data_IF_251962991166
#
_entry.id   IF_251962991166
#
_cell.length_a   1.000
_cell.length_b   1.000
_cell.length_c   1.000
_cell.angle_alpha   90.00
_cell.angle_beta   90.00
_cell.angle_gamma   90.00
#
_symmetry.space_group_name_H-M   'P 1'
#
loop_
_entity.id
_entity.type
_entity.pdbx_description
1 polymer ?
#
# COMPACT_ATOMS: atom_id res chain seq x y z
N UNK A 1 4.09 0.70 18.76
CA UNK A 1 2.81 0.64 17.74
C UNK A 1 2.78 0.58 16.72
N UNK A 2 1.90 -0.28 16.24
CA UNK A 2 1.14 -0.71 14.85
C UNK A 2 0.60 0.01 14.61
N UNK A 3 -0.09 1.01 13.39
CA UNK A 3 -1.39 1.37 13.00
C UNK A 3 -1.72 0.64 11.61
N UNK A 4 -3.29 0.64 11.01
CA UNK A 4 -3.67 -0.33 10.14
C UNK A 4 -3.76 1.49 8.98
N UNK A 5 -2.73 1.21 7.82
CA UNK A 5 -3.04 2.23 6.46
C UNK A 5 -3.91 1.56 5.80
N UNK A 6 -4.81 2.20 4.87
CA UNK A 6 -5.58 1.70 3.85
C UNK A 6 -4.94 1.91 2.71
N UNK A 7 -4.83 1.06 1.92
CA UNK A 7 -4.32 0.61 0.56
C UNK A 7 -5.55 0.80 -0.76
N UNK A 8 -5.14 1.99 -1.63
CA UNK A 8 -5.53 2.32 -2.80
C UNK A 8 -4.79 1.74 -4.06
N UNK A 9 -5.92 1.27 -5.28
CA UNK A 9 -5.11 1.24 -6.19
C UNK A 9 -5.77 2.21 -7.23
N UNK A 10 -5.43 2.93 -7.61
CA UNK A 10 -5.57 4.29 -8.42
C UNK A 10 -6.77 4.95 -8.02
N UNK A 11 -6.40 5.09 -6.68
CA UNK A 11 -7.45 6.42 -5.92
C UNK A 11 -8.48 5.54 -5.41
N UNK A 12 -8.63 4.04 -5.67
CA UNK A 12 -9.56 3.39 -4.73
C UNK A 12 -9.72 2.35 -3.73
N UNK A 13 -9.87 2.50 -2.75
CA UNK A 13 -9.31 1.24 -1.63
C UNK A 13 -9.39 0.20 -1.53
N UNK A 14 -8.99 -0.98 -1.56
CA UNK A 14 -8.74 -2.30 -2.04
C UNK A 14 -8.24 -3.23 -0.96
N UNK A 15 -7.44 -2.45 0.45
CA UNK A 15 -6.90 -3.40 1.13
C UNK A 15 -6.76 -2.30 2.18
N UNK A 16 -6.31 -3.36 3.63
CA UNK A 16 -5.58 -2.22 4.80
C UNK A 16 -4.64 -3.50 5.04
N UNK A 17 -3.44 -2.21 5.23
CA UNK A 17 -2.08 -2.78 5.81
C UNK A 17 -1.94 -2.68 6.73
N UNK A 18 -1.13 -3.59 7.98
CA UNK A 18 -1.13 -3.16 9.12
C UNK A 18 0.32 -3.52 9.88
N UNK A 19 1.25 -2.02 9.77
CA UNK A 19 2.71 -1.61 9.98
C UNK A 19 2.65 -0.71 11.06
N UNK A 20 4.60 -1.32 11.59
CA UNK A 20 4.74 -0.12 12.62
C UNK A 20 4.32 1.36 12.31
N UNK A 21 4.39 2.18 13.69
CA UNK A 21 3.63 3.45 13.51
C UNK A 21 5.26 4.19 12.98
N UNK A 22 6.43 3.95 13.14
CA UNK A 22 7.53 4.55 12.74
C UNK A 22 8.19 3.40 11.19
N UNK A 23 7.54 2.71 10.82
CA UNK A 23 8.11 2.33 9.22
C UNK A 23 8.52 2.97 8.69
N UNK A 24 9.16 2.54 7.72
CA UNK A 24 10.06 3.71 6.39
C UNK A 24 8.58 3.48 5.53
N UNK A 25 9.08 4.13 4.23
CA UNK A 25 8.21 4.46 3.11
C UNK A 25 8.45 3.55 2.13
N UNK A 26 9.40 2.24 2.61
CA UNK A 26 9.92 1.05 1.85
C UNK A 26 9.44 -0.32 2.84
N UNK A 27 9.36 0.20 3.38
CA UNK A 27 8.64 -0.97 4.31
C UNK A 27 7.50 -1.08 4.16
N UNK A 28 6.53 0.04 4.70
CA UNK A 28 5.30 0.49 3.95
C UNK A 28 5.21 -0.13 2.15
N UNK A 29 5.54 -0.21 1.39
CA UNK A 29 5.60 -0.11 -0.08
C UNK A 29 5.59 -1.35 -0.20
N UNK A 30 6.97 -2.05 0.31
CA UNK A 30 6.43 -3.77 0.51
C UNK A 30 5.39 -4.15 0.93
N UNK A 31 5.12 -4.00 1.83
CA UNK A 31 3.31 -4.46 2.67
C UNK A 31 2.66 -4.16 1.91
N UNK A 32 2.47 -3.17 1.36
CA UNK A 32 1.08 -2.64 0.46
C UNK A 32 1.74 -3.90 -0.45
N UNK A 33 2.45 -3.72 -1.42
CA UNK A 33 2.63 -4.76 -2.61
C UNK A 33 2.76 -6.07 -2.62
N UNK A 34 2.95 -6.66 -0.99
CA UNK A 34 2.61 -8.18 -0.37
C UNK A 34 1.31 -8.45 -0.35
N UNK A 35 0.14 -7.44 0.15
CA UNK A 35 -0.97 -7.68 0.20
C UNK A 35 -1.82 -8.77 -1.44
N UNK A 36 -2.31 -9.36 -0.87
CA UNK A 36 -3.23 -10.35 -2.33
C UNK A 36 -4.30 -9.48 -2.64
N UNK A 37 -5.29 -8.61 -2.25
CA UNK A 37 -6.09 -8.11 -3.13
C UNK A 37 -5.38 -6.99 -3.47
N UNK A 38 -4.71 -6.43 -3.47
CA UNK A 38 -3.58 -5.37 -4.33
C UNK A 38 -3.22 -5.99 -5.24
N UNK A 39 -2.25 -7.14 -5.16
CA UNK A 39 -1.42 -8.20 -6.00
C UNK A 39 -2.88 -8.47 -7.34
N UNK A 40 -3.75 -8.70 -6.52
CA UNK A 40 -4.76 -9.35 -7.69
C UNK A 40 -5.47 -8.37 -8.68
N UNK A 41 -5.37 -6.68 -7.77
CA UNK A 41 -6.16 -5.83 -8.56
C UNK A 41 -5.29 -4.99 -9.43
N UNK A 42 -3.79 -5.08 -9.46
CA UNK A 42 -3.13 -4.97 -10.44
C UNK A 42 -2.53 -5.73 -11.48
N UNK A 43 -3.56 -6.99 -11.39
CA UNK A 43 -3.32 -8.31 -12.42
C UNK A 43 -1.69 -8.20 -13.37
N UNK A 44 -0.65 -7.98 -12.92
CA UNK A 44 0.31 -8.23 -13.23
C UNK A 44 0.72 -7.19 -13.81
N UNK A 45 0.15 -5.78 -13.79
CA UNK A 45 0.86 -4.57 -14.12
C UNK A 45 1.71 -3.90 -12.70
N UNK A 46 3.19 -3.26 -13.76
CA UNK A 46 3.76 -2.77 -13.01
C UNK A 46 3.38 -1.76 -12.69
N UNK A 47 3.58 -1.43 -10.95
CA UNK A 47 2.99 0.03 -10.47
C UNK A 47 4.02 1.41 -11.27
N UNK A 48 3.57 2.23 -11.62
CA UNK A 48 4.28 3.68 -12.37
C UNK A 48 4.74 4.09 -11.26
N UNK A 49 3.58 4.12 -10.23
CA UNK A 49 4.34 5.27 -9.10
C UNK A 49 3.39 4.59 -7.81
N UNK A 50 4.42 4.62 -6.51
CA UNK A 50 3.60 4.28 -4.94
C UNK A 50 3.65 5.57 -4.21
N UNK A 51 3.02 5.66 -4.15
CA UNK A 51 2.69 7.04 -2.70
C UNK A 51 2.37 6.89 -1.47
N UNK A 52 3.72 6.86 -0.51
CA UNK A 52 3.01 6.62 0.86
C UNK A 52 3.20 7.75 1.69
N UNK A 53 1.66 8.50 2.26
CA UNK A 53 1.54 9.09 3.23
C UNK A 53 1.50 8.83 4.55
N UNK A 54 3.01 8.99 5.42
CA UNK A 54 3.15 8.37 6.47
C UNK A 54 1.82 8.75 7.57
N UNK A 55 1.46 7.54 8.29
CA UNK A 55 0.73 7.50 8.98
C UNK A 55 -0.80 7.58 8.74
N UNK A 56 -1.21 7.93 7.43
CA UNK A 56 -2.45 8.18 6.62
C UNK A 56 -3.06 6.80 5.95
N UNK A 57 -2.20 6.75 4.95
CA UNK A 57 -2.21 6.08 3.43
C UNK A 57 -1.08 5.39 2.61
N UNK A 58 -1.34 4.43 1.79
CA UNK A 58 -0.80 4.19 0.76
C UNK A 58 -1.13 4.06 -0.86
N UNK A 59 -0.75 4.53 -1.76
CA UNK A 59 -1.69 4.33 -3.17
C UNK A 59 -0.55 4.35 -4.41
N UNK A 60 -1.02 2.74 -5.00
CA UNK A 60 -0.60 1.88 -5.82
C UNK A 60 -1.49 2.61 -6.75
N UNK A 61 -0.15 3.87 -7.56
CA UNK A 61 -0.75 3.77 -8.91
C UNK A 61 -0.43 2.40 -10.32
N UNK A 62 -1.02 2.22 -11.17
CA UNK A 62 -1.03 1.20 -12.19
C UNK A 62 -1.06 2.15 -13.56
#
# INVERSE_FOLDING_TARGET
>A
DVIELPVQVNGKVRARITVAADADDETVTSAALADEKVMATIDGATPRKVIVVPGRMVNVVV
#
